data_IF_622801385798
#
_entry.id   IF_622801385798
#
_cell.length_a   1.000
_cell.length_b   1.000
_cell.length_c   1.000
_cell.angle_alpha   90.00
_cell.angle_beta   90.00
_cell.angle_gamma   90.00
#
_symmetry.space_group_name_H-M   'P 1'
#
loop_
_entity.id
_entity.type
_entity.pdbx_description
1 polymer ?
#
# COMPACT_ATOMS: atom_id res chain seq x y z
N UNK A 1 10.02 -8.93 6.25
CA UNK A 1 10.13 -7.01 6.76
C UNK A 1 11.80 -7.26 6.19
N UNK A 2 12.51 -5.96 5.51
CA UNK A 2 13.76 -5.39 5.17
C UNK A 2 13.98 -4.11 4.67
N UNK A 3 14.86 -3.79 5.15
CA UNK A 3 15.29 -1.99 4.94
C UNK A 3 17.03 -2.74 4.20
N UNK A 4 17.46 -1.50 3.55
CA UNK A 4 18.89 -1.34 3.05
C UNK A 4 18.96 0.05 3.00
N UNK A 5 20.20 0.56 3.83
CA UNK A 5 21.07 -0.28 4.44
C UNK A 5 20.83 -1.01 5.33
N UNK A 6 21.64 -2.05 5.79
CA UNK A 6 21.47 -3.32 6.79
C UNK A 6 22.85 -2.78 7.40
N UNK A 7 22.66 -3.11 8.66
CA UNK A 7 23.64 -3.53 9.78
C UNK A 7 23.83 -4.76 9.96
N UNK A 8 25.54 -5.49 10.52
CA UNK A 8 25.53 -6.33 11.36
C UNK A 8 25.03 -6.58 12.88
N UNK A 9 24.31 -7.49 13.55
CA UNK A 9 24.12 -7.37 14.84
C UNK A 9 25.50 -7.76 15.55
N UNK A 10 26.60 -8.13 15.51
CA UNK A 10 27.83 -7.99 15.68
C UNK A 10 28.95 -7.30 15.70
N UNK A 11 28.81 -6.36 14.83
CA UNK A 11 29.44 -5.08 14.55
C UNK A 11 28.36 -3.60 13.96
N UNK A 12 27.62 -3.68 15.10
CA UNK A 12 26.26 -2.49 15.01
C UNK A 12 27.18 -0.72 14.82
N UNK A 13 27.85 -1.12 15.35
CA UNK A 13 29.00 0.32 15.18
C UNK A 13 29.26 0.50 13.64
N UNK A 14 29.46 -0.46 12.91
CA UNK A 14 30.51 -0.54 11.79
C UNK A 14 29.15 0.48 10.50
N UNK A 15 30.03 1.60 10.14
CA UNK A 15 29.59 2.08 8.95
C UNK A 15 29.77 2.05 7.69
N UNK A 16 31.08 0.93 7.62
CA UNK A 16 31.39 0.69 5.94
C UNK A 16 30.69 0.38 5.20
N UNK A 17 29.79 -0.21 5.68
CA UNK A 17 28.88 -0.76 4.37
C UNK A 17 27.58 0.71 3.77
N UNK A 18 27.61 1.91 4.35
CA UNK A 18 27.12 2.85 3.92
C UNK A 18 28.09 4.20 3.44
N UNK A 19 29.21 3.95 4.46
CA UNK A 19 30.33 5.31 4.05
C UNK A 19 31.71 4.67 3.80
N UNK A 20 32.61 5.67 2.76
CA UNK A 20 33.72 5.59 3.11
C UNK A 20 34.34 5.56 4.38
N UNK A 21 35.61 5.15 4.28
CA UNK A 21 36.87 5.12 5.54
C UNK A 21 36.77 6.77 5.95
N UNK A 22 37.17 7.08 4.77
CA UNK A 22 37.14 8.81 4.70
C UNK A 22 36.37 9.85 4.92
N UNK A 23 35.12 9.16 4.91
CA UNK A 23 33.88 10.44 5.21
C UNK A 23 33.70 9.79 6.20
N UNK A 24 33.80 8.35 7.08
CA UNK A 24 33.50 8.22 8.29
C UNK A 24 34.76 8.79 9.22
N UNK A 25 36.28 9.44 8.89
CA UNK A 25 37.26 10.14 9.77
C UNK A 25 36.77 11.29 9.44
N UNK A 26 35.97 12.09 8.33
CA UNK A 26 35.80 13.24 8.94
C UNK A 26 34.20 13.71 9.60
N UNK A 27 33.24 12.65 9.99
CA UNK A 27 32.48 12.85 10.50
C UNK A 27 32.91 13.82 11.90
N UNK A 28 32.00 14.41 12.17
CA UNK A 28 31.59 14.87 13.88
C UNK A 28 31.22 14.01 14.55
N UNK A 29 31.14 14.27 16.00
CA UNK A 29 30.74 12.98 17.01
C UNK A 29 29.37 12.78 16.53
N UNK A 30 28.82 14.10 16.32
CA UNK A 30 26.89 13.93 15.94
C UNK A 30 26.42 13.55 14.63
N UNK A 31 27.64 13.92 13.33
CA UNK A 31 27.13 13.57 12.41
C UNK A 31 27.26 11.66 12.49
N UNK A 32 28.35 11.16 13.60
CA UNK A 32 28.43 9.94 13.37
C UNK A 32 27.09 8.98 14.09
N UNK A 33 26.46 9.59 14.97
CA UNK A 33 25.86 9.05 15.91
C UNK A 33 24.08 9.22 15.05
N UNK A 34 23.99 10.46 14.56
CA UNK A 34 23.04 10.38 13.62
C UNK A 34 23.00 9.39 12.53
N UNK A 35 24.36 9.09 11.88
CA UNK A 35 24.38 8.20 10.58
C UNK A 35 24.31 6.54 11.76
N UNK A 36 24.49 6.09 12.66
CA UNK A 36 23.76 5.19 13.61
C UNK A 36 22.79 4.99 13.69
N UNK A 37 22.32 6.41 14.14
CA UNK A 37 20.48 5.99 14.25
C UNK A 37 19.58 5.59 13.16
N UNK A 38 20.50 6.39 12.21
CA UNK A 38 19.46 6.58 11.25
C UNK A 38 20.21 5.35 10.09
N UNK A 39 21.08 4.16 10.52
CA UNK A 39 21.40 2.97 9.79
C UNK A 39 20.59 1.51 11.05
N UNK A 40 20.48 2.15 12.43
CA UNK A 40 19.29 1.24 13.21
C UNK A 40 17.95 1.94 13.01
N UNK A 41 17.70 2.49 12.75
CA UNK A 41 16.32 2.99 12.15
C UNK A 41 15.72 1.95 11.37
N UNK A 42 14.32 1.77 11.32
CA UNK A 42 13.56 0.38 10.69
C UNK A 42 12.40 1.40 9.90
N UNK A 43 12.76 1.33 8.40
CA UNK A 43 12.52 2.20 7.58
C UNK A 43 10.95 1.97 7.43
N UNK A 44 10.85 0.69 7.63
CA UNK A 44 8.96 0.38 7.09
C UNK A 44 8.17 0.50 8.71
N UNK A 45 8.77 0.69 9.93
CA UNK A 45 7.95 1.16 10.80
C UNK A 45 8.15 2.44 11.30
N UNK A 46 9.23 3.67 11.00
CA UNK A 46 9.20 4.01 11.62
C UNK A 46 9.55 5.59 11.07
N UNK A 47 9.51 5.28 9.58
CA UNK A 47 9.65 6.89 8.37
C UNK A 47 7.89 6.70 8.41
N UNK A 48 7.71 7.56 7.88
CA UNK A 48 6.49 7.95 7.13
C UNK A 48 6.71 9.20 5.86
N UNK A 49 6.29 8.64 4.62
CA UNK A 49 6.08 9.36 3.30
C UNK A 49 4.85 9.47 2.84
N UNK A 50 4.79 10.29 1.28
CA UNK A 50 3.36 10.29 0.74
C UNK A 50 3.40 8.76 -0.14
N UNK A 51 2.39 7.96 0.07
CA UNK A 51 2.02 6.64 -0.60
C UNK A 51 2.15 6.95 -2.55
N UNK A 52 1.71 8.33 -2.84
CA UNK A 52 1.57 8.57 -4.36
C UNK A 52 0.54 7.34 -4.43
N UNK A 53 0.36 6.77 -6.18
CA UNK A 53 -1.08 5.91 -6.51
C UNK A 53 -0.60 4.75 -6.04
N UNK A 54 0.05 4.23 -5.11
CA UNK A 54 -0.54 3.08 -4.32
C UNK A 54 -1.12 3.16 -3.24
N UNK A 55 -2.01 4.32 -2.84
CA UNK A 55 -3.30 5.21 -2.11
C UNK A 55 -4.06 4.77 -2.57
N UNK A 56 -4.51 4.35 -4.04
CA UNK A 56 -5.63 4.51 -5.22
C UNK A 56 -6.62 3.65 -4.43
N UNK A 57 -6.04 1.95 -4.48
CA UNK A 57 -6.60 1.31 -3.93
C UNK A 57 -7.95 1.77 -2.46
N UNK A 58 -7.25 2.46 -1.89
CA UNK A 58 -8.34 2.45 -0.84
C UNK A 58 -9.52 3.88 -1.62
N UNK A 59 -8.86 4.49 -2.12
CA UNK A 59 -9.89 5.67 -2.81
C UNK A 59 -10.92 5.05 -3.47
N UNK A 60 -10.24 3.86 -4.27
CA UNK A 60 -11.66 3.32 -4.82
C UNK A 60 -12.55 2.39 -4.37
N UNK A 61 -11.82 1.65 -3.30
CA UNK A 61 -12.57 1.39 -2.34
C UNK A 61 -13.57 1.89 -1.52
N UNK A 62 -12.94 3.00 -1.26
CA UNK A 62 -14.11 3.79 -0.18
C UNK A 62 -15.37 4.35 -1.17
N UNK A 63 -15.04 4.62 -2.37
CA UNK A 63 -15.89 4.96 -3.18
C UNK A 63 -16.90 3.70 -3.97
N UNK A 64 -16.58 2.76 -4.06
CA UNK A 64 -17.45 1.36 -4.43
C UNK A 64 -18.44 0.90 -3.06
N UNK A 65 -17.72 0.88 -1.51
CA UNK A 65 -18.44 0.98 -0.56
C UNK A 65 -19.70 1.55 -0.05
N UNK A 66 -19.48 3.01 -0.48
CA UNK A 66 -20.34 4.01 -0.87
C UNK A 66 -21.31 4.25 -1.68
N UNK A 67 -20.78 3.23 -2.62
CA UNK A 67 -22.20 3.51 -4.01
C UNK A 67 -21.64 4.55 -5.41
N UNK A 68 -20.48 5.65 -4.65
CA UNK A 68 -20.78 6.79 -5.63
C UNK A 68 -19.76 6.05 -6.85
N UNK A 69 -19.24 4.95 -6.99
CA UNK A 69 -18.77 4.13 -8.25
C UNK A 69 -19.52 2.80 -8.41
N UNK A 70 -19.42 1.87 -9.22
CA UNK A 70 -20.42 0.77 -9.79
C UNK A 70 -18.92 0.41 -10.71
N UNK A 71 -19.06 -0.80 -10.89
CA UNK A 71 -18.13 -1.81 -11.79
C UNK A 71 -18.58 -1.43 -12.92
N UNK A 72 -17.84 -1.07 -13.99
CA UNK A 72 -18.39 -0.69 -15.25
C UNK A 72 -18.30 0.88 -15.51
N UNK A 73 -18.86 1.63 -14.84
CA UNK A 73 -18.85 2.86 -14.73
C UNK A 73 -17.52 3.69 -14.84
N UNK A 74 -17.86 4.80 -16.09
CA UNK A 74 -16.56 5.29 -16.74
C UNK A 74 -16.71 7.47 -16.10
N UNK A 75 -15.39 7.81 -16.50
CA UNK A 75 -15.06 9.05 -16.44
C UNK A 75 -14.49 9.55 -17.74
N UNK A 76 -14.66 10.50 -17.81
CA UNK A 76 -13.67 11.44 -19.24
C UNK A 76 -12.69 12.17 -18.66
N UNK A 77 -11.53 11.67 -18.47
CA UNK A 77 -10.54 12.44 -18.10
C UNK A 77 -9.53 13.52 -19.63
N UNK A 78 -9.36 14.69 -19.03
CA UNK A 78 -8.85 15.28 -19.59
C UNK A 78 -7.48 15.79 -19.45
N UNK A 79 -6.87 15.40 -18.68
CA UNK A 79 -5.39 15.12 -18.34
C UNK A 79 -5.30 16.06 -17.06
N UNK A 80 -6.15 16.77 -16.60
CA UNK A 80 -6.38 17.44 -15.18
C UNK A 80 -7.66 17.31 -14.60
N UNK A 81 -7.78 18.04 -13.32
CA UNK A 81 -8.44 18.34 -12.27
C UNK A 81 -8.53 19.96 -12.28
N UNK A 82 -9.35 20.82 -11.67
CA UNK A 82 -9.31 22.16 -11.74
C UNK A 82 -9.97 21.71 -10.30
N UNK A 83 -9.15 22.31 -8.79
CA UNK A 83 -9.66 22.61 -7.34
C UNK A 83 -9.49 23.75 -7.36
N UNK A 84 -10.51 24.81 -7.44
CA UNK A 84 -10.35 25.91 -7.20
C UNK A 84 -9.22 26.88 -8.05
N UNK A 85 -8.00 27.40 -7.92
CA UNK A 85 -7.29 27.69 -8.54
C UNK A 85 -6.30 26.99 -9.05
N UNK A 86 -6.37 25.49 -8.23
CA UNK A 86 -4.96 24.71 -8.67
C UNK A 86 -5.25 23.89 -9.89
N UNK A 87 -4.58 23.52 -10.30
CA UNK A 87 -4.59 22.36 -11.47
C UNK A 87 -3.97 20.81 -11.18
N UNK A 88 -4.58 20.13 -10.62
CA UNK A 88 -4.02 18.71 -10.40
C UNK A 88 -3.60 18.10 -11.82
N UNK A 89 -2.63 17.60 -12.18
CA UNK A 89 -2.40 17.03 -13.59
C UNK A 89 -2.31 15.36 -13.33
N UNK A 90 -3.08 14.62 -13.87
CA UNK A 90 -2.33 13.57 -14.34
C UNK A 90 -0.83 13.28 -15.15
N UNK A 91 -0.72 11.79 -15.23
CA UNK A 91 0.78 11.66 -15.98
C UNK A 91 1.02 12.23 -17.04
N UNK A 92 -0.57 11.92 -17.89
CA UNK A 92 -1.38 11.60 -19.17
C UNK A 92 -1.28 12.95 -19.86
N UNK A 93 -1.29 13.95 -18.75
CA UNK A 93 -1.47 15.64 -19.25
C UNK A 93 -1.20 16.14 -20.68
N UNK A 94 0.32 15.91 -20.94
CA UNK A 94 0.95 16.25 -22.14
C UNK A 94 0.36 15.32 -23.63
N UNK A 95 -0.52 14.64 -22.88
CA UNK A 95 -1.20 13.68 -24.25
C UNK A 95 -2.40 13.86 -24.17
N UNK A 96 -3.40 15.02 -23.79
CA UNK A 96 -4.36 15.48 -23.60
C UNK A 96 -5.60 14.40 -22.64
N UNK A 97 -4.70 13.79 -22.14
CA UNK A 97 -5.53 12.74 -20.91
C UNK A 97 -5.76 11.36 -21.30
N UNK A 98 -6.54 10.80 -20.73
CA UNK A 98 -6.95 9.08 -21.02
C UNK A 98 -8.20 9.21 -22.05
N UNK A 99 -8.86 10.17 -22.33
CA UNK A 99 -10.04 10.04 -22.85
C UNK A 99 -11.37 9.66 -21.56
N UNK A 100 -12.23 8.47 -22.47
CA UNK A 100 -13.23 8.12 -21.97
C UNK A 100 -12.68 6.59 -21.06
N UNK A 101 -12.49 6.51 -19.55
CA UNK A 101 -12.34 4.86 -19.03
C UNK A 101 -13.24 4.55 -18.01
N UNK A 102 -13.39 3.50 -17.75
CA UNK A 102 -13.78 2.69 -17.09
C UNK A 102 -13.00 2.67 -15.69
N UNK A 103 -13.27 2.49 -14.51
CA UNK A 103 -13.24 2.75 -13.19
C UNK A 103 -11.86 1.37 -13.08
N UNK A 104 -11.92 0.29 -13.88
CA UNK A 104 -10.87 -0.55 -13.78
C UNK A 104 -9.81 0.03 -14.56
N UNK A 105 -10.31 0.61 -15.94
CA UNK A 105 -9.08 1.22 -16.45
C UNK A 105 -8.47 2.03 -15.77
N UNK A 106 -8.96 3.00 -15.22
CA UNK A 106 -8.66 4.23 -14.28
C UNK A 106 -7.12 3.50 -13.27
N UNK A 107 -7.84 2.21 -12.63
CA UNK A 107 -6.92 2.12 -11.77
C UNK A 107 -5.68 1.37 -12.73
N UNK A 108 -5.93 0.48 -13.39
CA UNK A 108 -5.06 0.15 -14.22
C UNK A 108 -3.79 0.92 -14.89
N UNK A 109 -4.15 1.95 -15.43
CA UNK A 109 -3.70 3.27 -15.97
C UNK A 109 -2.96 4.39 -15.06
N UNK A 110 -3.88 4.28 -13.48
CA UNK A 110 -2.70 4.87 -12.55
C UNK A 110 -4.01 6.15 -12.72
N UNK A 111 -4.88 6.81 -13.01
CA UNK A 111 -5.55 7.75 -13.66
C UNK A 111 -5.60 8.63 -12.61
N UNK A 112 -5.38 10.10 -12.22
CA UNK A 112 -5.17 10.79 -11.06
C UNK A 112 -6.37 11.48 -11.44
N UNK A 113 -7.01 11.90 -11.99
CA UNK A 113 -8.43 12.68 -12.41
C UNK A 113 -9.55 12.04 -12.12
N UNK A 114 -9.56 10.70 -12.42
CA UNK A 114 -10.57 10.07 -12.18
C UNK A 114 -10.61 9.43 -10.46
N UNK A 115 -9.42 9.55 -9.86
CA UNK A 115 -9.31 9.02 -8.11
C UNK A 115 -9.69 10.64 -7.84
N UNK A 116 -9.44 12.23 -8.38
CA UNK A 116 -9.93 12.88 -7.88
C UNK A 116 -11.42 13.23 -7.53
N UNK A 117 -11.75 13.10 -8.76
CA UNK A 117 -13.65 12.80 -9.08
C UNK A 117 -13.91 11.94 -7.74
N UNK A 118 -13.75 10.89 -7.63
CA UNK A 118 -14.34 10.20 -6.62
C UNK A 118 -14.43 10.76 -5.04
N UNK A 119 -13.04 10.80 -4.84
CA UNK A 119 -12.72 12.15 -3.47
C UNK A 119 -13.56 12.92 -3.11
N UNK A 120 -13.85 13.76 -4.49
CA UNK A 120 -14.89 14.41 -4.24
C UNK A 120 -16.56 14.77 -4.18
N UNK A 121 -16.66 13.28 -5.26
CA UNK A 121 -18.26 12.91 -4.79
C UNK A 121 -18.11 12.36 -3.31
N UNK A 122 -17.24 11.53 -2.73
CA UNK A 122 -17.24 11.36 -1.23
C UNK A 122 -17.74 12.05 -0.44
N UNK A 123 -17.02 13.68 -0.39
CA UNK A 123 -16.83 14.18 0.24
C UNK A 123 -16.01 14.08 1.21
N UNK A 124 -15.34 15.11 1.49
CA UNK A 124 -14.23 15.23 2.75
C UNK A 124 -14.36 14.64 4.04
N UNK A 125 -15.47 14.53 4.57
CA UNK A 125 -15.89 13.99 5.33
C UNK A 125 -16.01 12.40 5.87
N UNK A 126 -16.74 11.61 4.47
CA UNK A 126 -16.86 9.81 4.36
C UNK A 126 -15.32 9.75 4.28
N UNK A 127 -14.56 10.65 2.96
CA UNK A 127 -13.32 10.15 2.73
C UNK A 127 -11.97 10.36 3.77
N UNK A 128 -12.26 11.21 4.62
CA UNK A 128 -11.72 11.01 6.25
C UNK A 128 -11.71 9.57 7.41
N UNK A 129 -13.15 9.66 7.08
CA UNK A 129 -13.53 8.35 7.93
C UNK A 129 -13.15 7.39 7.24
N UNK A 130 -12.93 7.16 6.10
CA UNK A 130 -12.82 5.85 5.51
C UNK A 130 -11.06 5.66 5.71
N UNK A 131 -9.86 6.74 5.37
CA UNK A 131 -8.96 7.02 5.83
C UNK A 131 -8.39 6.42 7.52
N UNK A 132 -9.44 6.80 8.17
CA UNK A 132 -9.31 6.37 9.40
C UNK A 132 -9.79 4.81 9.89
N UNK A 133 -11.13 3.99 8.79
CA UNK A 133 -11.23 2.75 8.63
C UNK A 133 -10.26 2.01 8.79
N UNK A 134 -9.43 2.39 7.84
CA UNK A 134 -7.87 1.74 6.81
C UNK A 134 -6.98 1.64 8.02
N UNK A 135 -7.07 2.32 9.16
CA UNK A 135 -6.08 2.99 10.17
C UNK A 135 -5.27 3.47 9.94
N UNK A 136 -5.22 4.59 8.91
CA UNK A 136 -4.36 5.95 8.81
C UNK A 136 -4.26 6.93 10.27
N UNK A 137 -3.71 7.67 10.27
CA UNK A 137 -3.24 8.33 11.58
C UNK A 137 -2.98 7.98 12.56
N UNK A 138 -2.96 5.93 12.56
CA UNK A 138 -3.03 5.48 14.23
C UNK A 138 -1.64 4.76 13.77
N UNK A 139 -0.99 4.23 14.70
CA UNK A 139 0.03 3.02 14.72
C UNK A 139 -0.79 1.72 14.40
N UNK A 140 -0.42 0.75 13.56
CA UNK A 140 -0.89 -0.21 13.52
C UNK A 140 -0.76 -1.24 14.97
N UNK A 141 -0.12 -1.35 15.71
CA UNK A 141 0.23 -2.06 16.92
C UNK A 141 0.87 -2.84 16.47
N UNK A 142 2.07 -2.72 15.78
CA UNK A 142 2.70 -3.74 15.66
C UNK A 142 3.92 -3.80 16.65
N UNK A 143 4.43 -5.34 16.95
CA UNK A 143 5.38 -5.70 17.84
C UNK A 143 6.50 -4.96 17.48
N UNK A 144 7.10 -4.00 16.98
CA UNK A 144 8.28 -3.45 16.71
C UNK A 144 8.18 -2.04 17.53
N UNK A 145 9.47 -1.54 18.62
CA UNK A 145 9.22 0.00 18.93
C UNK A 145 9.43 0.64 17.42
N UNK A 146 9.24 2.11 17.78
CA UNK A 146 9.26 3.42 16.82
C UNK A 146 8.58 3.69 15.77
N UNK A 147 7.33 3.52 15.74
CA UNK A 147 6.13 3.14 15.23
C UNK A 147 5.26 4.63 15.18
N UNK A 148 5.69 5.19 13.76
CA UNK A 148 5.04 6.46 13.43
C UNK A 148 3.82 5.85 13.08
N UNK A 149 2.94 7.03 13.49
CA UNK A 149 1.43 7.55 13.04
C UNK A 149 1.35 8.42 11.58
N UNK A 150 2.32 8.29 10.65
CA UNK A 150 1.87 9.39 9.83
C UNK A 150 1.07 10.50 10.09
N UNK A 151 0.83 11.01 9.25
CA UNK A 151 -0.23 12.92 9.11
C UNK A 151 -1.34 12.36 8.36
N UNK A 152 -2.27 12.68 9.44
CA UNK A 152 -3.80 12.59 8.37
C UNK A 152 -4.49 13.84 8.86
N UNK A 153 -5.21 14.48 7.76
CA UNK A 153 -6.00 15.66 8.22
C UNK A 153 -7.28 15.71 9.23
N UNK A 154 -8.40 14.04 9.06
CA UNK A 154 -9.11 13.62 9.75
C UNK A 154 -10.32 14.78 9.54
N UNK A 155 -10.92 15.20 10.17
CA UNK A 155 -12.00 16.37 10.04
C UNK A 155 -12.00 17.88 9.80
N UNK A 156 -10.38 17.80 9.47
CA UNK A 156 -9.86 19.21 9.03
C UNK A 156 -9.61 19.12 7.55
N UNK A 157 -10.28 18.03 6.85
CA UNK A 157 -9.52 17.93 5.45
C UNK A 157 -10.48 18.82 4.63
N UNK A 158 -9.34 19.45 3.55
CA UNK A 158 -10.39 20.57 2.41
C UNK A 158 -10.79 19.91 1.59
N UNK A 159 -11.39 20.63 0.75
CA UNK A 159 -11.29 19.90 -0.95
C UNK A 159 -10.22 19.80 -1.43
N UNK A 160 -9.06 20.44 -1.28
CA UNK A 160 -7.92 20.47 -2.02
C UNK A 160 -7.00 19.30 -1.49
N UNK A 161 -7.44 18.99 -0.22
CA UNK A 161 -6.52 18.32 0.41
C UNK A 161 -7.02 16.60 0.46
N UNK A 162 -8.87 16.48 0.25
CA UNK A 162 -9.22 15.48 -0.51
C UNK A 162 -9.19 14.81 -1.41
N UNK A 163 -8.80 16.16 -2.44
CA UNK A 163 -8.47 15.87 -4.25
C UNK A 163 -7.07 15.32 -3.99
N UNK A 164 -6.01 15.70 -3.33
CA UNK A 164 -4.82 15.07 -3.43
C UNK A 164 -4.41 13.88 -2.41
N UNK A 165 -4.87 13.57 -1.45
CA UNK A 165 -5.11 12.70 -0.76
C UNK A 165 -5.50 11.58 -1.45
N UNK A 166 -6.55 11.56 -2.63
CA UNK A 166 -6.99 10.53 -3.15
C UNK A 166 -6.18 9.75 -3.95
N UNK A 167 -4.98 10.59 -4.51
CA UNK A 167 -3.95 9.89 -5.31
C UNK A 167 -2.54 9.67 -4.37
N UNK A 168 -2.43 9.73 -2.92
CA UNK A 168 -1.71 9.66 -1.81
C UNK A 168 -0.72 10.54 -2.12
N UNK A 169 -0.79 12.08 -2.26
CA UNK A 169 0.30 13.49 -1.92
C UNK A 169 -0.53 13.95 -0.92
N UNK A 170 0.40 14.39 -0.22
CA UNK A 170 -0.43 15.66 0.94
C UNK A 170 -0.65 14.54 2.61
N UNK A 171 -0.83 13.23 2.44
CA UNK A 171 -0.83 12.48 3.15
C UNK A 171 0.28 11.56 3.43
N UNK A 172 0.89 11.20 5.00
CA UNK A 172 1.79 11.06 5.33
C UNK A 172 1.86 9.37 5.81
N UNK A 173 2.06 8.39 5.56
CA UNK A 173 2.27 7.17 5.91
C UNK A 173 3.57 6.59 6.61
N UNK A 174 3.31 5.24 7.18
CA UNK A 174 4.56 4.45 7.09
C UNK A 174 3.97 3.20 6.31
N UNK A 175 5.09 2.28 6.04
CA UNK A 175 4.37 0.94 5.16
C UNK A 175 3.46 -0.19 6.06
N UNK A 176 3.93 0.18 7.13
CA UNK A 176 2.64 -1.08 8.04
C UNK A 176 1.83 -0.61 7.79
N UNK A 177 1.26 0.74 7.81
CA UNK A 177 -0.03 1.00 7.98
C UNK A 177 -0.67 0.91 6.51
N UNK A 178 0.60 1.04 4.93
CA UNK A 178 -0.10 0.96 3.59
C UNK A 178 -0.07 -0.36 3.55
N UNK A 179 0.39 -1.14 4.25
CA UNK A 179 0.31 -2.96 3.91
C UNK A 179 -0.64 -3.41 4.51
N UNK A 180 -0.81 -3.04 5.73
CA UNK A 180 -2.26 -3.42 6.70
C UNK A 180 -3.84 -3.38 5.98
N UNK A 181 -3.62 -1.84 5.13
CA UNK A 181 -4.52 -0.86 4.74
C UNK A 181 -5.00 -2.38 3.04
N UNK A 182 -3.75 -2.25 2.70
CA UNK A 182 -3.86 -2.88 1.24
C UNK A 182 -4.34 -4.47 1.36
N UNK A 183 -3.34 -5.47 2.34
CA UNK A 183 -4.00 -6.48 2.75
C UNK A 183 -5.72 -6.83 3.24
N UNK A 184 -6.09 -5.85 3.92
CA UNK A 184 -7.50 -5.52 4.19
C UNK A 184 -8.32 -5.61 2.74
N UNK A 185 -8.23 -4.85 1.87
CA UNK A 185 -8.70 -4.75 0.38
C UNK A 185 -9.01 -6.21 0.06
N UNK A 186 -7.35 -6.83 0.05
CA UNK A 186 -7.41 -7.82 -1.07
C UNK A 186 -7.39 -9.06 -0.48
N UNK A 187 -7.81 -9.32 1.19
CA UNK A 187 -8.26 -10.36 1.83
C UNK A 187 -10.09 -10.63 2.45
N UNK A 188 -11.14 -9.70 1.52
CA UNK A 188 -12.64 -9.98 2.22
C UNK A 188 -12.74 -8.48 2.98
N UNK A 189 -11.93 -7.90 3.29
CA UNK A 189 -12.03 -6.70 4.17
C UNK A 189 -11.67 -6.93 5.46
N UNK A 190 -11.23 -8.19 5.70
CA UNK A 190 -10.09 -8.51 7.28
C UNK A 190 -9.12 -7.31 7.57
N UNK A 191 -9.38 -6.23 7.91
CA UNK A 191 -8.26 -5.97 9.04
C UNK A 191 -7.54 -6.16 10.07
N UNK A 192 -6.28 -6.61 9.89
CA UNK A 192 -5.61 -7.34 11.32
C UNK A 192 -4.42 -6.68 11.66
N UNK A 193 -4.41 -6.61 13.16
CA UNK A 193 -3.25 -6.51 13.71
C UNK A 193 -1.84 -7.08 13.81
N UNK A 194 -0.61 -5.94 12.41
CA UNK A 194 0.52 -7.17 11.97
C UNK A 194 1.06 -7.30 13.80
N UNK A 195 2.04 -8.34 13.47
CA UNK A 195 2.87 -8.87 13.93
C UNK A 195 4.04 -9.59 13.56
N UNK A 196 5.16 -9.34 14.44
CA UNK A 196 6.72 -10.65 13.56
C UNK A 196 6.50 -11.53 14.49
N UNK A 197 6.60 -11.12 15.96
CA UNK A 197 6.93 -12.56 17.16
C UNK A 197 5.29 -13.43 17.24
N UNK A 198 5.92 -14.68 15.98
CA UNK A 198 4.88 -15.86 16.29
C UNK A 198 4.42 -16.04 17.99
N UNK A 199 5.50 -16.38 18.67
CA UNK A 199 5.41 -16.83 20.09
C UNK A 199 7.15 -17.07 20.44
N UNK A 200 6.67 -16.75 22.47
CA UNK A 200 7.77 -17.11 23.04
C UNK A 200 8.05 -18.21 23.80
N UNK A 201 8.95 -18.86 23.67
CA UNK A 201 9.16 -19.85 24.67
C UNK A 201 9.98 -19.92 25.28
N UNK A 202 10.12 -20.36 26.72
CA UNK A 202 11.01 -20.62 28.01
C UNK A 202 12.19 -21.60 27.70
N UNK A 203 13.50 -21.31 28.59
CA UNK A 203 14.69 -22.19 27.90
C UNK A 203 13.94 -23.99 28.15
N UNK A 204 12.70 -23.86 28.90
CA UNK A 204 12.06 -25.41 28.73
C UNK A 204 11.32 -25.86 27.74
N UNK A 205 11.18 -24.82 26.62
CA UNK A 205 10.14 -25.11 25.59
C UNK A 205 8.53 -25.06 26.25
N UNK A 206 8.24 -24.37 27.43
CA UNK A 206 7.08 -24.04 27.33
C UNK A 206 6.64 -22.33 27.07
N UNK A 207 5.37 -22.63 26.32
CA UNK A 207 4.68 -21.56 25.42
C UNK A 207 4.76 -20.43 26.04
N UNK A 208 5.20 -19.58 26.53
CA UNK A 208 5.12 -18.13 27.48
C UNK A 208 3.77 -17.34 26.71
N UNK A 209 4.12 -17.56 25.42
CA UNK A 209 2.90 -16.22 24.63
C UNK A 209 2.85 -16.85 23.44
N UNK A 210 2.01 -16.80 22.54
CA UNK A 210 1.74 -17.30 21.35
C UNK A 210 0.65 -15.90 21.13
N UNK A 211 1.18 -15.16 19.49
CA UNK A 211 0.18 -14.12 19.23
C UNK A 211 -0.37 -15.02 18.11
N UNK A 212 -1.93 -14.63 18.13
CA UNK A 212 -2.93 -15.13 17.07
C UNK A 212 -3.37 -13.81 15.94
N UNK A 213 -3.74 -14.44 15.08
CA UNK A 213 -4.38 -13.77 13.98
C UNK A 213 -5.44 -12.61 15.33
N UNK A 214 -5.43 -11.24 15.43
CA UNK A 214 -5.89 -10.25 15.67
C UNK A 214 -6.77 -9.51 14.67
N UNK A 215 -8.45 -9.84 14.52
CA UNK A 215 -8.86 -8.94 13.85
C UNK A 215 -9.32 -7.46 14.63
N UNK A 216 -8.88 -6.90 13.62
CA UNK A 216 -9.51 -5.27 14.05
C UNK A 216 -10.79 -4.76 13.43
N UNK A 217 -10.90 -4.38 12.70
CA UNK A 217 -12.20 -4.60 11.83
C UNK A 217 -12.21 -5.26 10.62
N UNK A 218 -13.39 -5.29 10.13
CA UNK A 218 -14.02 -4.53 8.78
C UNK A 218 -13.78 -3.68 7.74
N UNK A 219 -13.01 -3.52 6.87
CA UNK A 219 -13.07 -1.94 6.21
C UNK A 219 -13.67 -1.82 4.82
N UNK A 220 -13.71 -3.27 4.33
CA UNK A 220 -14.24 -3.17 3.17
C UNK A 220 -15.64 -4.74 2.99
N UNK A 221 -16.93 -4.79 2.25
CA UNK A 221 -17.47 -5.82 1.83
C UNK A 221 -16.46 -6.99 0.91
N UNK A 222 -16.71 -8.27 0.52
CA UNK A 222 -16.22 -8.95 -0.09
C UNK A 222 -16.19 -8.98 -1.62
N UNK A 223 -17.42 -8.33 -1.94
CA UNK A 223 -17.48 -7.74 -3.09
C UNK A 223 -16.58 -6.59 -3.67
N UNK A 224 -16.32 -5.54 -3.11
CA UNK A 224 -15.42 -4.62 -3.07
C UNK A 224 -14.25 -5.10 -3.49
N UNK A 225 -13.58 -6.33 -2.30
CA UNK A 225 -12.40 -6.99 -2.37
C UNK A 225 -11.93 -7.85 -3.81
N UNK A 226 -13.08 -8.19 -4.10
CA UNK A 226 -13.58 -8.90 -5.49
C UNK A 226 -13.17 -8.22 -6.45
N UNK A 227 -13.57 -7.11 -6.90
CA UNK A 227 -12.97 -6.31 -7.65
C UNK A 227 -11.93 -5.42 -7.59
N UNK A 228 -11.66 -5.07 -6.45
CA UNK A 228 -9.88 -4.68 -6.20
C UNK A 228 -8.92 -5.73 -6.72
N UNK A 229 -9.20 -7.03 -6.72
CA UNK A 229 -8.04 -7.94 -6.50
C UNK A 229 -8.17 -7.87 -8.31
N UNK A 230 -9.28 -7.83 -8.73
CA UNK A 230 -9.63 -8.08 -10.88
C UNK A 230 -8.49 -6.69 -11.02
N UNK A 231 -9.14 -5.64 -10.64
CA UNK A 231 -8.51 -4.18 -10.89
C UNK A 231 -6.66 -4.17 -10.73
N UNK A 232 -6.85 -4.77 -9.92
CA UNK A 232 -4.73 -4.58 -9.68
C UNK A 232 -4.29 -5.79 -10.85
N UNK A 233 -5.21 -6.95 -10.67
CA UNK A 233 -4.49 -8.28 -11.80
C UNK A 233 -4.39 -7.06 -13.18
N UNK A 234 -5.74 -6.45 -13.84
CA UNK A 234 -5.27 -5.77 -14.93
C UNK A 234 -4.38 -4.82 -14.72
N UNK A 235 -3.87 -4.17 -13.83
CA UNK A 235 -2.52 -3.73 -13.70
C UNK A 235 -1.41 -4.29 -13.87
N UNK A 236 -1.51 -5.30 -13.61
CA UNK A 236 -0.19 -5.84 -13.56
C UNK A 236 -0.12 -6.84 -15.28
N UNK A 237 -1.58 -7.29 -15.71
CA UNK A 237 -1.28 -7.84 -16.63
C UNK A 237 -1.18 -7.13 -18.12
N UNK A 238 -1.99 -5.82 -18.20
CA UNK A 238 -2.21 -4.73 -19.29
C UNK A 238 -1.55 -3.35 -19.19
N UNK A 239 -1.13 -3.17 -17.81
CA UNK A 239 -1.32 -1.49 -17.14
C UNK A 239 0.39 -1.11 -16.61
N UNK A 240 -0.04 -0.35 -15.63
CA UNK A 240 1.26 0.34 -15.44
C UNK A 240 2.04 -0.27 -14.58
N UNK A 241 2.24 -2.06 -13.75
CA UNK A 241 2.38 -2.83 -13.31
C UNK A 241 3.52 -3.51 -14.26
N UNK A 242 3.17 -3.76 -15.50
CA UNK A 242 3.41 -5.08 -16.68
C UNK A 242 4.59 -5.81 -16.41
N UNK A 243 5.81 -4.65 -15.83
CA UNK A 243 7.02 -5.48 -15.59
C UNK A 243 7.33 -6.09 -14.74
N UNK A 244 6.19 -6.42 -13.84
CA UNK A 244 6.25 -6.86 -12.26
C UNK A 244 5.92 -8.62 -12.90
N UNK A 245 5.33 -8.72 -14.16
CA UNK A 245 4.92 -9.95 -14.31
C UNK A 245 5.93 -11.03 -14.29
N UNK A 246 5.47 -11.96 -13.42
CA UNK A 246 6.43 -13.83 -13.25
C UNK A 246 5.93 -14.49 -14.10
N UNK A 247 6.49 -15.39 -15.21
CA UNK A 247 5.90 -16.08 -15.76
C UNK A 247 5.10 -17.41 -15.55
N UNK A 248 4.09 -17.47 -15.70
CA UNK A 248 3.44 -18.76 -15.03
C UNK A 248 2.71 -18.61 -13.65
N UNK A 249 2.35 -17.22 -13.23
CA UNK A 249 2.20 -16.81 -12.16
C UNK A 249 0.80 -15.62 -12.35
N UNK A 250 0.18 -15.63 -11.52
CA UNK A 250 -1.10 -14.49 -11.16
C UNK A 250 -0.75 -13.64 -10.09
N UNK A 251 0.00 -12.49 -10.63
CA UNK A 251 0.32 -11.06 -9.81
C UNK A 251 -0.93 -10.02 -10.38
N UNK A 252 -0.49 -9.53 -8.95
CA UNK A 252 -1.50 -8.30 -8.82
C UNK A 252 -0.87 -7.71 -7.92
N UNK A 253 -1.16 -5.85 -8.22
CA UNK A 253 -0.34 -4.97 -7.54
C UNK A 253 -0.82 -3.73 -8.50
N UNK A 254 -0.08 -2.49 -8.08
CA UNK A 254 -0.29 -1.18 -8.04
C UNK A 254 1.56 -0.24 -7.68
N UNK A 255 1.27 0.74 -8.73
CA UNK A 255 2.64 0.97 -8.65
C UNK A 255 2.45 2.42 -8.04
N UNK A 256 3.64 2.83 -7.21
CA UNK A 256 3.62 4.51 -6.63
C UNK A 256 4.74 4.76 -7.54
N UNK A 257 4.64 6.07 -7.34
CA UNK A 257 5.26 7.32 -7.54
C UNK A 257 4.85 8.71 -6.87
N UNK A 258 5.91 9.02 -6.36
CA UNK A 258 5.67 10.29 -5.14
C UNK A 258 7.00 11.10 -5.69
N UNK A 259 6.66 12.68 -5.70
CA UNK A 259 7.59 13.56 -5.32
C UNK A 259 7.50 14.06 -3.86
N UNK A 260 8.61 14.46 -3.19
CA UNK A 260 8.94 14.44 -2.17
C UNK A 260 8.84 15.89 -1.73
N UNK A 261 8.19 16.35 -0.67
CA UNK A 261 8.76 17.62 -0.18
C UNK A 261 10.20 17.82 0.45
N UNK A 262 10.73 19.12 0.18
CA UNK A 262 9.76 19.97 -0.67
C UNK A 262 10.09 19.76 -2.08
N UNK A 263 9.23 19.93 -3.11
CA UNK A 263 9.08 19.79 -4.32
C UNK A 263 9.76 20.19 -5.32
N UNK A 264 10.73 21.57 -4.67
CA UNK A 264 11.75 21.90 -5.26
C UNK A 264 13.02 21.02 -5.40
N UNK A 265 13.51 19.92 -4.64
CA UNK A 265 14.37 19.37 -4.39
C UNK A 265 14.45 18.29 -5.47
N UNK A 266 13.10 17.86 -6.29
CA UNK A 266 13.08 17.37 -7.47
C UNK A 266 13.25 15.88 -6.86
N UNK A 267 13.09 15.51 -5.62
CA UNK A 267 13.03 14.14 -4.95
C UNK A 267 12.13 13.11 -4.97
N UNK A 268 12.38 11.51 -5.37
CA UNK A 268 11.31 11.24 -5.67
C UNK A 268 11.19 9.56 -4.76
N UNK A 269 9.87 9.15 -4.29
CA UNK A 269 9.78 7.73 -3.81
C UNK A 269 8.89 6.82 -5.09
N UNK A 270 9.59 5.84 -5.11
CA UNK A 270 8.88 5.18 -6.16
C UNK A 270 8.53 3.79 -5.06
N UNK A 271 7.38 2.76 -5.71
CA UNK A 271 6.84 1.71 -4.84
C UNK A 271 6.24 0.68 -5.54
N UNK A 272 5.99 -0.41 -5.34
CA UNK A 272 5.42 -1.03 -5.72
C UNK A 272 4.84 -2.11 -4.80
N UNK A 273 3.39 -2.05 -4.53
CA UNK A 273 2.20 -2.83 -3.60
C UNK A 273 1.90 -3.98 -4.87
N UNK A 274 1.85 -4.99 -3.99
CA UNK A 274 1.36 -6.53 -4.63
C UNK A 274 1.00 -7.28 -4.08
N UNK A 275 0.42 -8.66 -4.51
CA UNK A 275 -0.12 -9.75 -3.85
C UNK A 275 0.38 -11.24 -5.12
N UNK A 276 0.04 -11.95 -4.75
CA UNK A 276 -0.08 -13.25 -5.24
C UNK A 276 -0.69 -14.96 -4.70
N UNK A 277 -1.57 -15.37 -4.98
CA UNK A 277 -1.78 -15.46 -6.38
C UNK A 277 -2.98 -14.28 -6.92
N UNK A 278 -3.12 -13.77 -7.58
CA UNK A 278 -3.77 -12.14 -7.73
C UNK A 278 -5.72 -12.79 -7.53
N UNK A 279 -6.37 -13.93 -7.34
CA UNK A 279 -7.84 -14.32 -7.07
C UNK A 279 -7.80 -14.91 -5.66
N UNK A 280 -6.69 -15.67 -5.36
CA UNK A 280 -6.38 -16.03 -3.58
C UNK A 280 -5.46 -15.64 -3.28
N UNK A 281 -5.27 -14.39 -2.60
CA UNK A 281 -3.39 -13.84 -2.70
C UNK A 281 -3.65 -15.13 -1.04
N UNK A 282 -2.20 -15.33 -1.08
CA UNK A 282 -1.27 -16.33 0.07
C UNK A 282 -0.43 -15.21 0.77
N UNK A 283 0.04 -14.56 -0.01
CA UNK A 283 0.82 -12.65 0.58
C UNK A 283 0.68 -11.83 -0.32
N UNK A 284 1.33 -10.61 0.24
CA UNK A 284 1.48 -9.46 -0.51
C UNK A 284 2.88 -8.85 0.23
N UNK A 285 3.22 -8.44 -0.95
CA UNK A 285 4.26 -7.16 -1.26
C UNK A 285 4.50 -5.85 -1.17
N UNK A 286 5.19 -5.18 -0.71
CA UNK A 286 6.01 -3.99 -0.70
C UNK A 286 6.98 -3.43 -0.79
N UNK A 287 7.35 -2.75 -1.87
CA UNK A 287 8.65 -2.52 -1.96
C UNK A 287 9.16 -1.24 -2.53
N UNK A 288 9.45 -0.17 -1.45
CA UNK A 288 9.77 1.28 -1.77
C UNK A 288 11.46 1.45 -2.23
N UNK A 289 11.82 2.28 -3.08
CA UNK A 289 12.95 2.92 -3.41
C UNK A 289 12.83 4.35 -2.98
N UNK A 290 13.64 4.79 -2.14
CA UNK A 290 13.37 6.05 -1.52
C UNK A 290 14.92 7.20 -2.15
N UNK A 291 14.62 8.24 -3.29
CA UNK A 291 15.24 8.93 -3.40
C UNK A 291 16.01 8.14 -4.51
N UNK A 292 15.75 7.04 -5.60
CA UNK A 292 17.03 6.95 -6.38
C UNK A 292 17.85 7.41 -7.14
N UNK A 293 19.10 7.16 -7.42
CA UNK A 293 19.84 8.07 -7.94
C UNK A 293 19.24 8.36 -9.28
N UNK A 294 19.75 9.72 -9.42
CA UNK A 294 19.76 10.10 -11.07
C UNK A 294 20.37 9.48 -12.43
N UNK A 295 21.09 8.72 -11.91
CA UNK A 295 21.72 7.90 -12.84
C UNK A 295 20.97 7.34 -13.70
N UNK A 296 19.70 6.82 -13.43
CA UNK A 296 19.13 5.84 -14.76
C UNK A 296 18.12 7.32 -15.74
N UNK A 297 18.59 8.35 -15.45
CA UNK A 297 18.08 9.97 -15.96
C UNK A 297 16.62 10.38 -16.17
N UNK A 298 15.84 9.30 -15.26
CA UNK A 298 14.04 9.67 -15.09
C UNK A 298 13.77 9.75 -13.87
N UNK A 299 13.87 11.10 -13.48
CA UNK A 299 13.30 11.52 -11.92
C UNK A 299 11.91 11.09 -12.12
N UNK A 300 11.45 9.98 -11.18
CA UNK A 300 10.15 9.64 -11.16
C UNK A 300 9.69 8.01 -11.86
N UNK A 301 10.66 7.48 -12.13
CA UNK A 301 10.12 6.37 -13.01
C UNK A 301 10.57 5.54 -12.22
N UNK A 302 9.40 4.67 -12.30
CA UNK A 302 8.94 3.34 -11.45
C UNK A 302 9.92 1.74 -11.64
N UNK A 303 10.13 2.47 -13.09
CA UNK A 303 11.30 1.29 -13.44
C UNK A 303 12.16 0.32 -12.97
N UNK A 304 12.89 0.76 -11.88
CA UNK A 304 13.65 -0.27 -11.14
C UNK A 304 13.29 -0.40 -9.47
N UNK A 305 11.77 0.16 -9.05
CA UNK A 305 11.25 -0.58 -8.05
C UNK A 305 10.43 -2.25 -8.85
N UNK A 306 9.94 -2.10 -10.37
CA UNK A 306 9.26 -2.81 -10.44
C UNK A 306 10.28 -3.99 -11.09
N UNK A 307 11.46 -3.80 -11.34
CA UNK A 307 12.22 -4.90 -11.95
C UNK A 307 12.82 -5.52 -10.39
N UNK A 308 13.46 -5.04 -9.55
CA UNK A 308 13.81 -5.20 -8.35
C UNK A 308 12.34 -6.28 -7.62
N UNK A 309 10.97 -5.42 -7.99
CA UNK A 309 9.67 -6.71 -7.37
C UNK A 309 9.83 -7.79 -8.14
N UNK A 310 9.94 -7.91 -9.48
CA UNK A 310 10.23 -8.76 -10.10
C UNK A 310 10.93 -10.05 -9.71
N UNK A 311 12.04 -9.10 -9.56
CA UNK A 311 13.15 -9.98 -8.45
C UNK A 311 13.02 -10.88 -7.56
N UNK A 312 12.32 -10.52 -6.57
CA UNK A 312 11.97 -10.73 -5.55
C UNK A 312 10.72 -12.06 -5.64
N UNK A 313 9.84 -11.25 -6.25
CA UNK A 313 8.91 -12.12 -6.70
C UNK A 313 9.19 -13.30 -7.41
N UNK A 314 10.08 -13.62 -8.56
CA UNK A 314 10.30 -14.76 -9.53
C UNK A 314 10.89 -15.84 -8.23
N UNK A 315 11.59 -15.56 -6.90
CA UNK A 315 12.14 -15.95 -6.31
C UNK A 315 11.45 -16.28 -4.74
N UNK A 316 10.10 -15.70 -4.66
CA UNK A 316 9.56 -15.95 -3.26
C UNK A 316 8.62 -16.48 -3.76
N UNK A 317 7.48 -16.61 -4.72
CA UNK A 317 6.68 -17.05 -5.41
C UNK A 317 6.91 -18.78 -5.32
N UNK A 318 7.74 -19.58 -5.60
CA UNK A 318 8.13 -20.92 -5.48
C UNK A 318 8.69 -21.18 -3.97
N UNK A 319 9.21 -20.53 -3.24
CA UNK A 319 8.84 -20.27 -1.66
C UNK A 319 7.98 -20.43 -1.34
N UNK A 320 7.05 -19.31 -1.05
CA UNK A 320 5.91 -19.45 -0.38
C UNK A 320 4.76 -20.70 -1.12
N UNK A 321 5.53 -21.30 -2.08
CA UNK A 321 4.35 -22.72 -2.39
C UNK A 321 3.31 -22.16 -3.13
N UNK A 322 3.71 -21.09 -4.26
CA UNK A 322 2.54 -21.01 -4.37
C UNK A 322 2.81 -21.46 -6.67
N UNK A 323 1.60 -22.14 -6.73
CA UNK A 323 1.42 -22.84 -7.87
C UNK A 323 1.93 -22.50 -9.06
N UNK A 324 2.48 -22.63 -10.19
CA UNK A 324 2.33 -21.62 -11.63
C UNK A 324 0.78 -22.33 -12.16
N UNK A 325 -0.32 -21.41 -12.59
CA UNK A 325 -1.57 -21.47 -13.27
C UNK A 325 -1.76 -22.32 -13.82
N UNK A 326 -0.60 -23.11 -15.03
CA UNK A 326 -0.45 -24.19 -15.62
C UNK A 326 -0.70 -25.69 -14.72
N UNK A 327 -0.40 -25.86 -13.19
CA UNK A 327 -0.50 -26.61 -12.74
C UNK A 327 -1.65 -26.69 -11.42
N UNK A 328 -2.39 -26.04 -11.41
CA UNK A 328 -3.33 -25.52 -10.52
C UNK A 328 -4.23 -27.03 -11.01
N UNK A 329 -4.87 -28.04 -10.34
CA UNK A 329 -5.88 -28.38 -10.66
C UNK A 329 -7.06 -27.91 -11.18
N UNK A 330 -7.83 -27.95 -12.16
CA UNK A 330 -9.13 -27.42 -12.64
C UNK A 330 -10.05 -27.46 -11.22
N UNK A 331 -10.16 -26.90 -10.11
CA UNK A 331 -11.42 -26.89 -9.08
C UNK A 331 -12.15 -26.73 -9.91
N UNK A 332 -13.32 -28.14 -10.40
CA UNK A 332 -14.54 -28.07 -10.61
C UNK A 332 -15.33 -26.98 -10.40
N UNK A 333 -15.72 -25.66 -10.96
CA UNK A 333 -16.99 -24.90 -10.60
C UNK A 333 -18.08 -25.26 -10.63
N UNK A 334 -18.34 -26.30 -9.83
CA UNK A 334 -19.64 -26.52 -9.33
C UNK A 334 -19.77 -25.59 -8.69
N UNK A 335 -20.80 -25.10 -8.91
CA UNK A 335 -21.39 -23.64 -7.93
C UNK A 335 -21.61 -24.34 -6.11
N UNK A 336 -20.67 -23.71 -5.46
CA UNK A 336 -20.54 -23.79 -4.19
C UNK A 336 -20.30 -21.73 -4.05
N UNK A 337 -21.12 -21.54 -3.31
CA UNK A 337 -21.01 -20.03 -2.93
C UNK A 337 -20.20 -20.42 -1.39
N UNK A 338 -18.85 -19.59 -1.82
CA UNK A 338 -17.38 -20.22 -1.62
C UNK A 338 -17.62 -19.46 -0.03
N UNK A 339 -18.13 -20.15 1.04
CA UNK A 339 -18.76 -20.05 2.40
C UNK A 339 -16.84 -19.79 2.89
N UNK A 340 -16.41 -18.58 2.79
CA UNK A 340 -14.92 -18.55 3.35
C UNK A 340 -14.60 -18.44 4.53
N UNK A 341 -14.60 -19.45 5.08
CA UNK A 341 -13.93 -19.59 6.51
C UNK A 341 -13.19 -19.28 7.21
N UNK A 342 -12.86 -18.03 7.68
CA UNK A 342 -11.36 -17.53 8.13
C UNK A 342 -11.33 -18.64 9.69
N UNK A 343 -10.65 -19.49 9.49
CA UNK A 343 -10.59 -19.98 11.18
C UNK A 343 -9.87 -19.34 11.96
N UNK A 344 -11.06 -19.36 13.25
CA UNK A 344 -10.97 -18.70 14.59
C UNK A 344 -11.53 -17.73 14.40
N UNK A 345 -13.08 -17.18 13.40
CA UNK A 345 -13.73 -16.18 13.58
C UNK A 345 -14.80 -16.90 13.82
N UNK A 346 -15.90 -16.61 15.09
CA UNK A 346 -17.31 -16.75 15.80
C UNK A 346 -18.22 -16.89 14.39
N UNK A 347 -18.99 -17.61 14.21
CA UNK A 347 -20.20 -17.37 13.11
C UNK A 347 -21.19 -16.46 14.14
N UNK A 348 -21.72 -15.21 13.27
CA UNK A 348 -22.54 -14.31 13.25
C UNK A 348 -21.47 -12.81 13.89
N UNK A 349 -20.00 -12.73 13.73
CA UNK A 349 -19.39 -11.46 13.77
C UNK A 349 -19.07 -10.71 12.68
N UNK A 350 -19.71 -11.62 11.27
CA UNK A 350 -19.38 -10.37 10.25
C UNK A 350 -20.81 -10.08 9.19
N UNK A 351 -21.81 -9.70 10.57
CA UNK A 351 -22.88 -9.04 10.28
C UNK A 351 -22.93 -7.32 9.98
N UNK A 352 -21.61 -6.89 10.28
CA UNK A 352 -21.46 -4.97 10.01
C UNK A 352 -20.69 -5.05 9.06
N UNK A 353 -21.71 -4.32 8.58
CA UNK A 353 -20.72 -3.96 6.79
C UNK A 353 -19.88 -2.60 7.13
N UNK A 354 -19.31 -2.57 6.19
CA UNK A 354 -18.40 -0.96 6.45
C UNK A 354 -18.89 0.83 7.03
N UNK A 355 -20.02 0.17 6.44
CA UNK A 355 -20.98 1.35 6.77
C UNK A 355 -21.45 1.48 8.06
N UNK A 356 -22.02 0.43 8.80
CA UNK A 356 -21.64 -0.10 9.98
C UNK A 356 -20.33 0.64 10.94
N UNK A 357 -19.56 0.23 10.37
CA UNK A 357 -18.61 0.43 11.55
C UNK A 357 -17.83 2.06 11.38
N UNK A 358 -18.51 2.47 9.94
CA UNK A 358 -18.41 3.85 10.07
C UNK A 358 -18.96 4.77 11.13
N UNK A 359 -20.54 4.27 11.38
CA UNK A 359 -21.66 4.56 12.20
C UNK A 359 -21.06 4.73 13.54
N UNK A 360 -20.43 3.13 14.08
CA UNK A 360 -20.03 3.13 15.46
C UNK A 360 -18.41 3.72 15.63
N UNK A 361 -17.69 4.63 15.00
CA UNK A 361 -16.40 4.90 15.07
C UNK A 361 -16.44 5.87 16.18
N UNK A 362 -15.62 6.55 17.24
CA UNK A 362 -15.64 7.85 17.88
C UNK A 362 -15.06 8.77 17.09
N UNK A 363 -15.73 10.23 17.67
CA UNK A 363 -15.12 11.21 17.12
C UNK A 363 -14.17 11.26 16.67
N UNK A 364 -13.40 11.63 15.93
CA UNK A 364 -12.23 12.06 15.31
C UNK A 364 -12.12 13.45 16.37
N UNK A 365 -11.49 14.09 17.11
CA UNK A 365 -11.26 15.28 18.16
C UNK A 365 -9.51 15.46 17.11
#
# INVERSE_FOLDING_TARGET
MASYPTFDLNSPRDLSGVYTQEQIDKMSDDDYKNALYSLWTNYCVSESYEPGSTFKPVTVASALEEGVVKDGDTYTCNGYEMIGPDRLKCHVYSSGGHGTITIEQAVMNSCNPYMIHLALELGNEKFAAYQSLFGFGKTTGIDLPGETMGIVYGNKMTTIDAACNSFGQTINVNMMQMMSAYCSIINGGMLYQPHIVKRIESANGEVVKENKATLVRQTVTMSTSKLLRRYLKSTVETGTAKKVAVTGYSVAGKTGTAQKSPRSENKWLISFIGHAPADNPKFAIYVIIDEPDGTTGTSGSSADVLTLSHDILEKLLPYMSVYKDSLEPETDTGTAEDEYTVDGVPEGSIQNTATENLQNMPSIN
#
